data_IF_202808224634
#
_entry.id   IF_202808224634
#
_cell.length_a   1.000
_cell.length_b   1.000
_cell.length_c   1.000
_cell.angle_alpha   90.00
_cell.angle_beta   90.00
_cell.angle_gamma   90.00
#
_symmetry.space_group_name_H-M   'P 1'
#
loop_
_entity.id
_entity.type
_entity.pdbx_description
1 polymer ?
#
# COMPACT_ATOMS: atom_id res chain seq x y z
N UNK A 1 24.53 -3.94 -2.80
CA UNK A 1 23.55 -3.01 -3.92
C UNK A 1 22.75 -3.95 -4.14
N UNK A 2 21.60 -4.84 -3.63
CA UNK A 2 21.06 -5.46 -3.67
C UNK A 2 19.26 -4.52 -4.20
N UNK A 3 19.53 -4.19 -5.37
CA UNK A 3 17.92 -3.77 -6.64
C UNK A 3 17.53 -4.87 -6.76
N UNK A 4 16.52 -5.69 -5.64
CA UNK A 4 15.80 -6.78 -6.24
C UNK A 4 15.14 -6.40 -6.89
N UNK A 5 14.41 -7.09 -7.82
CA UNK A 5 13.25 -6.40 -8.62
C UNK A 5 11.58 -6.93 -8.24
N UNK A 6 11.66 -6.20 -7.48
CA UNK A 6 10.51 -6.06 -6.40
C UNK A 6 9.16 -5.20 -7.76
N UNK A 7 8.78 -6.74 -7.41
CA UNK A 7 7.23 -6.70 -8.10
C UNK A 7 6.18 -5.68 -7.46
N UNK A 8 5.60 -4.48 -7.44
CA UNK A 8 5.41 -3.61 -6.50
C UNK A 8 3.88 -4.02 -6.38
N UNK A 9 3.38 -3.96 -4.89
CA UNK A 9 1.95 -4.38 -4.98
C UNK A 9 1.19 -2.92 -5.80
N UNK A 10 1.56 -1.77 -5.01
CA UNK A 10 1.47 -0.65 -5.63
C UNK A 10 1.56 -0.54 -7.16
N UNK A 11 1.65 -1.14 -7.90
CA UNK A 11 2.50 -1.13 -9.39
C UNK A 11 1.78 0.16 -10.12
N UNK A 12 0.60 0.49 -9.90
CA UNK A 12 -0.02 2.02 -10.48
C UNK A 12 1.08 2.78 -10.18
N UNK A 13 1.46 3.06 -8.80
CA UNK A 13 2.86 4.24 -8.59
C UNK A 13 3.65 4.38 -9.31
N UNK A 14 4.17 3.28 -10.12
CA UNK A 14 5.43 3.39 -11.23
C UNK A 14 4.94 3.95 -12.72
N UNK A 15 3.38 3.91 -12.98
CA UNK A 15 2.95 4.79 -13.34
C UNK A 15 3.08 6.44 -13.65
N UNK A 16 3.25 6.74 -12.37
CA UNK A 16 3.37 8.52 -12.44
C UNK A 16 4.65 8.87 -11.81
N UNK A 17 4.81 10.22 -12.55
CA UNK A 17 5.80 10.65 -12.08
C UNK A 17 5.84 11.54 -11.06
N UNK A 18 6.62 10.50 -10.11
CA UNK A 18 6.23 11.94 -8.31
C UNK A 18 7.70 12.54 -8.64
N UNK A 19 8.66 12.70 -9.36
CA UNK A 19 10.13 13.34 -8.94
C UNK A 19 9.78 14.71 -8.75
N UNK A 20 9.14 15.61 -8.95
CA UNK A 20 8.68 16.47 -8.38
C UNK A 20 8.27 16.45 -6.80
N UNK A 21 7.66 15.83 -6.54
CA UNK A 21 7.06 15.65 -4.98
C UNK A 21 8.32 14.77 -4.63
N UNK A 22 9.06 13.94 -4.62
CA UNK A 22 10.83 13.77 -4.36
C UNK A 22 11.46 14.54 -4.09
N UNK A 23 11.89 15.34 -4.94
CA UNK A 23 12.76 16.40 -4.86
C UNK A 23 12.64 17.21 -3.91
N UNK A 24 10.93 17.73 -3.78
CA UNK A 24 10.54 18.83 -3.01
C UNK A 24 10.56 18.35 -1.53
N UNK A 25 10.32 16.89 -1.44
CA UNK A 25 10.67 16.38 0.20
C UNK A 25 11.79 16.20 0.37
N UNK A 26 12.66 15.60 -0.38
CA UNK A 26 13.93 15.57 -0.25
C UNK A 26 14.84 16.78 0.20
N UNK A 27 14.12 18.09 -0.12
CA UNK A 27 15.19 19.38 -0.33
C UNK A 27 14.73 20.12 1.12
N UNK A 28 13.48 19.79 1.35
CA UNK A 28 12.64 20.45 2.28
C UNK A 28 11.70 19.42 3.30
N UNK A 29 12.04 18.04 3.38
CA UNK A 29 11.53 17.28 4.12
C UNK A 29 11.86 17.02 5.57
N UNK A 30 11.73 16.80 6.17
CA UNK A 30 11.84 16.59 8.00
C UNK A 30 12.21 14.83 8.18
N UNK A 31 12.70 13.51 8.61
CA UNK A 31 12.71 12.55 8.43
C UNK A 31 12.47 12.35 10.10
N UNK A 32 11.33 11.53 10.29
CA UNK A 32 10.03 11.01 10.96
C UNK A 32 10.96 9.49 11.63
N UNK A 33 11.21 9.22 12.38
CA UNK A 33 11.05 8.08 13.27
C UNK A 33 9.59 7.66 13.81
N UNK A 34 9.13 5.90 13.37
CA UNK A 34 7.54 5.62 13.98
C UNK A 34 7.96 4.43 14.54
N UNK A 35 7.35 4.30 15.73
CA UNK A 35 7.79 2.28 16.12
C UNK A 35 6.50 1.90 15.70
N UNK A 36 6.45 0.99 15.39
CA UNK A 36 5.21 -0.03 15.05
C UNK A 36 4.22 0.23 15.77
N UNK A 37 3.18 0.16 15.31
CA UNK A 37 1.77 0.50 15.71
C UNK A 37 2.06 2.67 15.90
N UNK A 38 2.37 2.78 15.63
CA UNK A 38 2.17 4.58 15.87
C UNK A 38 1.69 4.85 13.83
N UNK A 39 1.25 6.37 15.04
CA UNK A 39 0.19 6.84 13.21
C UNK A 39 0.71 8.04 12.82
N UNK A 40 1.00 7.81 11.55
CA UNK A 40 1.07 9.16 10.80
C UNK A 40 -0.09 9.95 10.72
N UNK A 41 -1.42 9.20 10.71
CA UNK A 41 -3.12 9.93 10.72
C UNK A 41 -3.67 8.56 11.37
N UNK A 42 -4.67 9.11 12.50
CA UNK A 42 -5.79 8.80 12.82
C UNK A 42 -7.04 8.50 12.08
N UNK A 43 -8.26 7.61 11.56
CA UNK A 43 -9.27 7.65 11.16
C UNK A 43 -10.11 9.13 11.85
N UNK A 44 -10.74 9.95 11.02
CA UNK A 44 -11.21 11.16 11.66
C UNK A 44 -10.39 12.42 11.69
N UNK A 45 -9.49 12.33 11.43
CA UNK A 45 -8.51 13.14 11.97
C UNK A 45 -8.28 13.71 10.32
N UNK A 46 -7.49 15.03 10.36
CA UNK A 46 -6.47 15.89 9.29
C UNK A 46 -5.55 15.04 9.32
N UNK A 47 -5.51 14.48 7.51
CA UNK A 47 -3.68 14.27 7.20
C UNK A 47 -3.13 15.58 6.96
N UNK A 48 -2.25 15.76 7.77
CA UNK A 48 -1.60 16.86 7.35
C UNK A 48 -0.20 16.63 6.72
N UNK A 49 0.21 15.56 6.63
CA UNK A 49 1.95 15.11 6.11
C UNK A 49 1.41 14.23 4.58
N UNK A 50 2.26 14.61 4.08
CA UNK A 50 2.58 13.86 2.72
C UNK A 50 4.41 13.35 2.90
N UNK A 51 4.55 12.13 2.49
CA UNK A 51 5.98 11.51 2.83
C UNK A 51 6.33 10.34 1.67
N UNK A 52 7.77 9.94 1.76
CA UNK A 52 8.24 9.05 0.86
C UNK A 52 8.61 8.50 2.38
N UNK A 53 8.46 6.82 2.16
CA UNK A 53 9.09 6.05 3.38
C UNK A 53 10.32 5.63 3.06
N UNK A 54 11.09 5.75 3.87
CA UNK A 54 12.22 5.75 3.30
C UNK A 54 12.88 3.97 4.07
N UNK A 55 12.17 3.52 5.22
CA UNK A 55 12.48 2.11 5.29
C UNK A 55 10.89 1.93 6.21
N UNK A 56 10.88 0.26 6.53
CA UNK A 56 10.22 -0.26 6.73
C UNK A 56 8.17 0.01 6.04
N UNK A 57 7.09 0.05 6.79
CA UNK A 57 5.99 0.28 5.89
C UNK A 57 5.06 0.51 6.59
N UNK A 58 4.06 1.11 6.17
CA UNK A 58 2.48 1.79 6.45
C UNK A 58 1.56 0.76 5.82
N UNK A 59 0.42 0.38 7.00
CA UNK A 59 -0.60 0.23 6.19
C UNK A 59 -1.85 1.08 6.25
N UNK A 60 -2.61 1.24 5.97
CA UNK A 60 -3.80 1.95 5.39
C UNK A 60 -5.23 1.07 6.41
N UNK A 61 -5.62 1.55 7.73
CA UNK A 61 -6.25 0.51 7.72
C UNK A 61 -8.12 1.21 8.18
N UNK A 62 -9.21 0.79 8.21
CA UNK A 62 -10.63 1.15 8.80
C UNK A 62 -11.59 0.71 9.79
N UNK A 63 -12.11 0.94 10.55
CA UNK A 63 -12.44 0.12 11.18
C UNK A 63 -14.05 -0.53 10.79
N UNK A 64 -14.63 -1.58 10.92
CA UNK A 64 -15.14 -2.45 10.74
C UNK A 64 -16.91 -1.85 11.66
N UNK A 65 -17.58 -2.27 11.40
CA UNK A 65 -19.31 -2.25 12.22
C UNK A 65 -18.70 -2.99 13.51
N UNK A 66 -18.06 -3.71 13.91
CA UNK A 66 -17.44 -4.26 15.23
C UNK A 66 -16.25 -3.65 15.99
N UNK A 67 -16.00 -2.80 15.07
CA UNK A 67 -14.24 -1.73 15.97
C UNK A 67 -13.64 -2.75 15.60
N UNK A 68 -13.24 -3.33 14.97
CA UNK A 68 -11.83 -4.12 14.28
C UNK A 68 -11.24 -3.66 13.12
N UNK A 69 -9.94 -3.33 12.87
CA UNK A 69 -9.01 -2.74 11.76
C UNK A 69 -8.93 -3.76 10.58
N UNK A 70 -9.65 -3.26 9.51
CA UNK A 70 -9.49 -3.80 8.33
C UNK A 70 -8.28 -3.48 7.39
N UNK A 71 -7.43 -4.00 7.03
CA UNK A 71 -6.53 -3.48 6.36
C UNK A 71 -6.62 -2.91 5.18
N UNK A 72 -6.66 -1.89 4.44
CA UNK A 72 -7.43 -1.52 3.08
C UNK A 72 -5.95 -1.32 1.97
N UNK A 73 -4.73 -1.17 2.19
CA UNK A 73 -3.41 -0.89 1.50
C UNK A 73 -2.33 -0.82 2.76
N UNK A 74 -1.08 -0.87 1.53
CA UNK A 74 0.19 -0.37 2.36
C UNK A 74 0.74 0.82 1.48
N UNK A 75 1.55 0.93 2.58
CA UNK A 75 3.29 1.91 1.48
C UNK A 75 4.34 0.85 2.25
N UNK A 76 5.19 0.80 1.18
CA UNK A 76 6.83 0.43 1.50
C UNK A 76 7.68 1.20 0.81
N UNK A 77 8.76 1.14 1.31
CA UNK A 77 10.06 1.59 1.01
C UNK A 77 9.80 1.99 -0.27
N UNK A 78 10.62 3.39 -0.14
CA UNK A 78 10.55 4.38 -1.92
C UNK A 78 9.17 4.76 -2.14
N UNK A 79 8.13 4.52 -1.50
CA UNK A 79 6.66 4.93 -1.72
C UNK A 79 6.04 6.15 -1.08
N UNK A 80 5.37 6.86 -1.67
CA UNK A 80 4.36 7.79 -1.17
C UNK A 80 3.92 7.28 -0.19
N UNK A 81 3.39 8.00 1.04
CA UNK A 81 2.91 8.03 2.56
C UNK A 81 1.91 8.83 2.54
N UNK A 82 0.17 8.80 2.61
CA UNK A 82 -0.41 10.30 2.42
C UNK A 82 -1.94 9.47 2.67
N UNK A 83 -2.63 10.42 3.37
CA UNK A 83 -4.03 10.39 2.83
C UNK A 83 -4.42 10.92 1.37
N UNK A 84 -4.48 10.48 0.40
CA UNK A 84 -4.07 10.87 -0.99
C UNK A 84 -5.38 11.99 -1.14
N UNK A 85 -6.39 11.29 -0.88
CA UNK A 85 -8.63 11.29 -1.07
C UNK A 85 -8.54 12.18 -0.06
N UNK A 86 -8.93 12.38 0.74
CA UNK A 86 -9.41 13.47 1.86
C UNK A 86 -8.15 14.37 2.05
N UNK A 87 -7.39 13.78 2.47
CA UNK A 87 -6.41 14.81 2.70
C UNK A 87 -5.74 15.36 1.82
N UNK A 88 -4.95 15.09 0.64
CA UNK A 88 -4.29 16.27 -0.01
C UNK A 88 -5.68 16.40 -1.13
N UNK A 89 -6.51 15.82 -1.31
CA UNK A 89 -7.39 16.70 -3.14
C UNK A 89 -8.24 17.88 -1.55
N UNK A 90 -8.80 17.18 -0.23
CA UNK A 90 -10.29 17.54 -0.23
C UNK A 90 -9.88 18.25 1.33
N UNK A 91 -8.57 18.40 1.92
CA UNK A 91 -8.38 18.79 3.20
C UNK A 91 -9.47 18.78 4.24
N UNK A 92 -9.88 17.33 4.27
CA UNK A 92 -10.88 16.76 4.92
C UNK A 92 -10.79 15.88 6.51
N UNK A 93 -11.63 15.51 7.18
CA UNK A 93 -10.94 14.16 7.97
C UNK A 93 -10.67 12.81 7.16
N UNK A 94 -9.50 12.08 7.62
CA UNK A 94 -9.69 10.90 7.42
C UNK A 94 -10.34 9.88 6.92
N UNK A 95 -10.64 9.09 6.35
CA UNK A 95 -11.39 7.59 6.54
C UNK A 95 -11.21 6.56 6.74
N UNK A 96 -9.67 6.29 6.74
CA UNK A 96 -8.48 5.60 7.50
C UNK A 96 -7.46 6.04 7.83
N UNK A 97 -7.07 4.78 9.01
CA UNK A 97 -5.56 5.57 9.77
C UNK A 97 -4.54 4.48 9.08
N UNK A 98 -3.87 5.62 9.17
CA UNK A 98 -1.95 5.36 8.07
C UNK A 98 -1.27 5.11 9.36
N UNK A 99 -1.03 3.54 9.60
CA UNK A 99 0.22 3.19 10.97
C UNK A 99 1.14 2.57 10.54
N UNK A 100 1.95 2.59 11.06
CA UNK A 100 3.26 2.00 10.82
C UNK A 100 3.39 0.31 10.85
N UNK A 101 3.49 -0.26 10.09
CA UNK A 101 2.92 -1.37 10.25
C UNK A 101 4.76 -2.58 10.88
N UNK A 102 5.62 -1.90 10.27
CA UNK A 102 7.43 -2.19 11.27
C UNK A 102 7.74 -0.45 11.67
N UNK A 103 8.83 -0.97 12.68
CA UNK A 103 9.70 0.40 12.81
C UNK A 103 9.85 0.89 11.59
N UNK A 104 9.76 2.30 11.14
CA UNK A 104 9.64 3.05 9.88
C UNK A 104 9.91 4.27 10.15
N UNK A 105 10.68 4.87 8.94
CA UNK A 105 11.29 6.24 8.83
C UNK A 105 10.65 6.69 7.70
N UNK A 106 10.48 7.97 7.70
CA UNK A 106 9.88 8.63 6.68
C UNK A 106 10.19 10.19 6.33
N UNK A 107 10.36 10.85 5.25
CA UNK A 107 10.49 12.09 5.02
C UNK A 107 9.63 12.65 4.73
N UNK A 108 8.92 13.42 5.76
CA UNK A 108 7.66 14.23 4.89
C UNK A 108 7.85 15.80 5.32
N UNK A 109 7.18 16.16 4.60
CA UNK A 109 6.36 17.69 4.57
C UNK A 109 4.94 17.70 4.88
N UNK A 110 4.46 19.10 4.80
CA UNK A 110 2.85 19.23 5.30
C UNK A 110 2.61 19.41 3.63
N UNK A 111 1.88 19.08 3.27
CA UNK A 111 0.29 18.41 2.88
C UNK A 111 0.70 19.88 1.53
N UNK A 112 -0.51 21.25 2.33
CA UNK A 112 -0.31 22.45 2.14
C UNK A 112 0.70 22.95 1.27
N UNK A 113 2.06 22.71 1.66
CA UNK A 113 3.25 23.46 0.89
C UNK A 113 3.19 22.42 -0.06
N UNK A 114 3.72 21.06 -0.33
CA UNK A 114 3.65 20.04 -1.19
C UNK A 114 2.52 20.30 -2.44
N UNK A 115 1.13 20.45 -1.75
CA UNK A 115 0.33 20.59 -3.00
C UNK A 115 0.23 22.41 -4.07
N UNK A 116 1.03 23.27 -3.04
CA UNK A 116 1.11 24.32 -3.85
C UNK A 116 2.24 24.05 -4.38
N UNK A 117 3.34 23.13 -4.00
CA UNK A 117 4.41 23.41 -5.03
C UNK A 117 4.04 22.48 -6.13
N UNK A 118 3.15 21.72 -5.98
CA UNK A 118 3.07 20.49 -7.15
C UNK A 118 2.10 21.45 -8.29
N UNK A 119 1.22 21.88 -7.35
CA UNK A 119 0.38 22.07 -8.78
C UNK A 119 0.71 23.40 -9.85
N UNK A 120 1.68 24.57 -9.06
CA UNK A 120 2.25 25.28 -9.81
C UNK A 120 3.28 24.56 -10.79
N UNK A 121 3.94 23.83 -10.94
CA UNK A 121 4.98 23.13 -11.03
C UNK A 121 4.57 22.03 -12.14
N UNK A 122 3.34 21.08 -11.92
CA UNK A 122 3.25 19.94 -12.39
C UNK A 122 1.57 20.05 -12.50
N UNK A 123 0.88 20.71 -13.65
CA UNK A 123 -0.43 21.22 -13.85
C UNK A 123 -1.13 19.63 -13.87
N UNK A 124 -0.49 18.40 -14.46
CA UNK A 124 -1.39 17.52 -15.06
C UNK A 124 -1.23 16.43 -13.92
N UNK A 125 0.01 16.88 -12.55
CA UNK A 125 -0.02 15.53 -11.88
C UNK A 125 -1.46 15.02 -10.72
N UNK A 126 -1.96 16.33 -10.23
CA UNK A 126 -3.37 15.83 -9.74
C UNK A 126 -4.51 14.71 -10.62
N UNK A 127 -4.42 15.39 -11.54
CA UNK A 127 -5.23 14.32 -12.57
C UNK A 127 -5.04 12.87 -12.68
N UNK A 128 -3.51 12.85 -13.09
CA UNK A 128 -2.50 11.72 -13.22
C UNK A 128 -2.80 10.72 -12.09
N UNK A 129 -2.50 11.36 -10.99
CA UNK A 129 -2.79 10.59 -9.64
C UNK A 129 -3.83 10.01 -9.27
N UNK A 130 -5.18 11.08 -9.59
CA UNK A 130 -6.20 11.01 -9.76
C UNK A 130 -6.58 9.64 -10.54
N UNK A 131 -6.13 9.51 -11.95
CA UNK A 131 -6.94 8.74 -12.44
C UNK A 131 -6.67 7.16 -12.43
N UNK A 132 -4.69 7.31 -12.00
CA UNK A 132 -4.68 5.77 -11.66
C UNK A 132 -4.78 5.01 -10.16
N UNK A 133 -4.86 5.94 -9.30
CA UNK A 133 -5.58 5.54 -8.14
C UNK A 133 -7.18 5.31 -8.36
N UNK A 134 -8.01 6.12 -9.54
CA UNK A 134 -9.28 5.23 -9.47
C UNK A 134 -9.29 4.10 -10.64
N UNK A 135 -7.85 3.84 -11.26
CA UNK A 135 -8.36 2.14 -11.52
C UNK A 135 -7.97 1.26 -11.15
N UNK A 136 -6.63 1.77 -10.31
CA UNK A 136 -6.32 0.88 -9.39
C UNK A 136 -7.98 0.77 -8.14
N UNK A 137 -8.05 1.58 -7.36
CA UNK A 137 -9.61 1.29 -6.32
C UNK A 137 -10.71 0.35 -7.24
N UNK A 138 -11.51 1.23 -8.66
CA UNK A 138 -11.95 0.42 -9.30
C UNK A 138 -11.52 -1.02 -9.52
N UNK A 139 -10.54 -1.74 -9.90
CA UNK A 139 -10.21 -2.88 -10.02
C UNK A 139 -10.07 -3.82 -8.90
N UNK A 140 -9.75 -3.09 -8.36
CA UNK A 140 -9.78 -4.01 -6.73
C UNK A 140 -11.08 -3.96 -6.11
N UNK A 141 -12.22 -3.24 -6.27
CA UNK A 141 -13.40 -3.45 -5.83
C UNK A 141 -13.68 -4.68 -7.19
N UNK A 142 -14.13 -4.80 -8.11
CA UNK A 142 -14.16 -5.84 -8.69
C UNK A 142 -13.68 -6.89 -8.55
N UNK A 143 -12.07 -6.92 -8.72
CA UNK A 143 -11.66 -8.18 -7.47
C UNK A 143 -12.41 -8.54 -6.63
N UNK A 144 -12.83 -8.12 -5.35
CA UNK A 144 -13.32 -8.36 -4.34
C UNK A 144 -14.79 -8.68 -4.63
N UNK A 145 -15.56 -8.83 -5.96
CA UNK A 145 -16.18 -8.87 -5.97
C UNK A 145 -16.41 -9.71 -7.34
N UNK A 146 -15.72 -10.54 -7.39
CA UNK A 146 -16.08 -11.40 -9.19
C UNK A 146 -14.56 -12.50 -8.55
N UNK A 147 -13.58 -12.44 -7.79
CA UNK A 147 -12.82 -13.33 -7.82
C UNK A 147 -12.83 -14.53 -6.28
N UNK A 148 -12.68 -15.36 -6.34
CA UNK A 148 -12.34 -16.54 -5.37
C UNK A 148 -11.54 -15.63 -4.27
N UNK A 149 -10.84 -16.10 -2.94
CA UNK A 149 -10.22 -16.12 -1.84
C UNK A 149 -9.43 -16.62 -2.80
N UNK A 150 -9.02 -17.57 -3.37
CA UNK A 150 -7.68 -18.35 -4.38
C UNK A 150 -7.02 -17.46 -5.04
N UNK A 151 -8.12 -17.40 -5.87
CA UNK A 151 -7.44 -16.23 -6.98
C UNK A 151 -6.64 -14.52 -6.64
N UNK A 152 -7.58 -13.93 -5.52
CA UNK A 152 -6.76 -12.89 -4.86
C UNK A 152 -5.88 -13.04 -4.44
N UNK A 153 -5.77 -14.19 -3.92
CA UNK A 153 -4.15 -15.01 -2.90
C UNK A 153 -2.96 -14.95 -4.16
N UNK A 154 -3.63 -15.60 -5.66
CA UNK A 154 -2.72 -15.91 -6.16
C UNK A 154 -2.16 -14.99 -6.71
N UNK A 155 -3.06 -13.56 -7.17
CA UNK A 155 -2.97 -12.40 -7.95
C UNK A 155 -2.18 -11.56 -7.03
N UNK A 156 -2.35 -11.41 -5.59
CA UNK A 156 -1.15 -11.01 -4.64
C UNK A 156 0.37 -11.23 -4.91
N UNK A 157 0.28 -12.85 -4.84
CA UNK A 157 1.47 -13.48 -5.05
C UNK A 157 2.42 -12.89 -6.45
N UNK A 158 1.79 -12.89 -7.20
CA UNK A 158 1.85 -12.78 -8.71
C UNK A 158 2.77 -10.99 -8.68
N UNK A 159 1.98 -10.28 -7.96
CA UNK A 159 2.16 -8.62 -7.85
C UNK A 159 3.39 -8.24 -7.19
N UNK A 160 3.35 -9.09 -5.87
CA UNK A 160 4.67 -8.94 -4.71
C UNK A 160 4.64 -10.19 -4.09
N UNK A 161 6.16 -11.44 -4.73
CA UNK A 161 6.42 -12.23 -4.45
C UNK A 161 6.40 -12.68 -3.10
N UNK A 162 7.23 -11.78 -2.75
CA UNK A 162 7.75 -11.60 -1.25
C UNK A 162 6.87 -11.27 -0.15
N UNK A 163 5.84 -10.81 -0.38
CA UNK A 163 4.78 -10.62 0.23
C UNK A 163 4.55 -11.66 1.58
N UNK A 164 3.90 -13.13 1.89
CA UNK A 164 4.64 -13.82 2.32
C UNK A 164 5.73 -14.16 3.74
N UNK A 165 6.66 -13.43 2.97
CA UNK A 165 7.91 -13.44 4.14
C UNK A 165 7.77 -11.85 4.64
N UNK A 166 7.00 -10.82 4.22
CA UNK A 166 7.52 -9.50 4.46
C UNK A 166 6.33 -8.64 5.20
N UNK A 167 4.90 -9.38 5.10
CA UNK A 167 3.88 -8.99 5.83
C UNK A 167 3.47 -10.29 6.66
N UNK A 168 2.90 -9.97 8.37
CA UNK A 168 2.27 -10.51 9.19
C UNK A 168 0.98 -11.48 8.28
N UNK A 169 0.99 -12.83 8.55
CA UNK A 169 -0.17 -13.56 8.00
C UNK A 169 -1.24 -12.70 8.33
N UNK A 170 -1.94 -12.26 9.43
CA UNK A 170 -2.94 -11.41 9.63
C UNK A 170 -3.35 -10.26 8.63
N UNK A 171 -2.44 -9.57 8.43
CA UNK A 171 -2.61 -8.04 7.50
C UNK A 171 -3.01 -8.86 6.00
N UNK A 172 -2.13 -9.81 5.51
CA UNK A 172 -2.20 -10.22 4.45
C UNK A 172 -3.65 -10.97 4.21
N UNK A 173 -4.27 -11.89 5.14
CA UNK A 173 -5.44 -12.26 5.32
C UNK A 173 -6.71 -10.93 5.68
N UNK A 174 -6.61 -9.81 6.16
CA UNK A 174 -7.42 -9.03 6.05
C UNK A 174 -7.13 -8.22 5.10
N UNK A 175 -5.91 -7.83 4.55
CA UNK A 175 -6.18 -6.92 3.39
C UNK A 175 -6.89 -7.78 2.07
N UNK A 176 -6.94 -9.50 2.05
CA UNK A 176 -7.53 -10.27 0.78
C UNK A 176 -9.09 -9.97 1.28
N UNK A 177 -9.60 -9.78 2.38
CA UNK A 177 -10.89 -9.75 2.90
C UNK A 177 -11.02 -11.44 3.29
N UNK A 178 -10.27 -12.31 3.86
CA UNK A 178 -10.66 -13.29 4.08
C UNK A 178 -9.89 -13.82 5.97
N UNK A 179 -10.27 -14.89 6.20
CA UNK A 179 -9.66 -15.13 8.08
C UNK A 179 -8.61 -15.42 8.08
N UNK A 180 -7.65 -15.43 8.81
CA UNK A 180 -6.61 -16.50 8.72
C UNK A 180 -6.35 -17.95 8.47
N UNK A 181 -7.16 -18.25 9.04
CA UNK A 181 -7.62 -19.86 8.94
C UNK A 181 -7.91 -20.30 7.54
N UNK A 182 -8.56 -19.66 6.69
CA UNK A 182 -8.63 -19.74 5.24
C UNK A 182 -7.72 -19.41 4.52
N UNK A 183 -6.58 -18.04 5.30
CA UNK A 183 -5.55 -17.96 4.15
C UNK A 183 -4.25 -19.12 4.50
N UNK A 184 -4.35 -19.49 5.31
CA UNK A 184 -3.69 -20.54 5.78
C UNK A 184 -3.77 -22.23 4.91
N UNK A 185 -5.45 -22.22 4.65
CA UNK A 185 -5.59 -23.35 3.89
C UNK A 185 -5.59 -23.39 2.18
N UNK A 186 -5.41 -22.00 1.96
CA UNK A 186 -5.06 -21.35 0.63
C UNK A 186 -4.02 -22.05 0.63
N UNK A 187 -3.03 -21.23 1.04
CA UNK A 187 -1.41 -21.70 1.01
C UNK A 187 -1.01 -22.99 1.08
N UNK A 188 -1.90 -23.74 2.01
CA UNK A 188 -1.35 -25.41 2.23
C UNK A 188 -1.68 -25.85 0.80
N UNK A 189 -2.90 -25.23 0.36
CA UNK A 189 -3.28 -25.99 -1.26
C UNK A 189 -2.46 -25.90 -2.16
N UNK A 190 -1.77 -24.41 -2.37
CA UNK A 190 -1.53 -24.11 -3.02
C UNK A 190 0.42 -24.53 -3.41
N UNK A 191 0.77 -24.82 -2.19
CA UNK A 191 1.86 -25.14 -1.64
C UNK A 191 1.84 -26.71 -1.91
N UNK A 192 1.01 -27.63 -1.85
CA UNK A 192 0.86 -29.20 -2.62
C UNK A 192 0.95 -28.73 -3.89
N UNK A 193 0.37 -28.28 -4.10
CA UNK A 193 -0.20 -28.33 -5.91
C UNK A 193 1.26 -27.99 -6.47
N UNK A 194 2.19 -27.04 -6.06
CA UNK A 194 3.54 -26.57 -6.61
C UNK A 194 4.40 -28.07 -6.47
N UNK A 195 4.53 -28.65 -4.91
CA UNK A 195 5.02 -29.53 -4.86
C UNK A 195 5.21 -30.98 -6.00
N UNK A 196 3.50 -30.83 -6.35
CA UNK A 196 3.30 -31.86 -7.21
C UNK A 196 3.17 -31.53 -8.85
N UNK A 197 3.41 -30.49 -8.85
CA UNK A 197 3.86 -29.90 -10.77
C UNK A 197 5.34 -30.48 -10.39
N UNK A 198 5.99 -29.90 -9.95
CA UNK A 198 7.51 -30.11 -9.23
C UNK A 198 8.32 -31.67 -10.05
N UNK A 199 7.49 -32.82 -9.25
CA UNK A 199 7.28 -33.99 -8.82
C UNK A 199 7.11 -34.92 -10.03
N UNK A 200 5.98 -33.54 -11.15
CA UNK A 200 5.63 -34.33 -12.80
C UNK A 200 6.45 -34.00 -13.36
N UNK A 201 7.20 -33.57 -13.68
CA UNK A 201 8.65 -32.71 -14.18
C UNK A 201 7.76 -31.51 -15.37
N UNK A 202 6.44 -31.18 -14.93
CA UNK A 202 5.73 -29.89 -15.65
C UNK A 202 6.26 -28.56 -14.76
N UNK A 203 7.09 -28.16 -15.60
CA UNK A 203 7.37 -26.58 -15.42
C UNK A 203 6.57 -25.74 -15.72
N UNK A 204 5.80 -24.88 -14.75
CA UNK A 204 5.11 -24.00 -14.78
C UNK A 204 5.71 -22.77 -15.25
N UNK A 205 4.75 -22.34 -16.78
CA UNK A 205 5.22 -21.27 -17.46
C UNK A 205 4.88 -19.81 -16.82
#
# INVERSE_FOLDING_TARGET
>A
SYICNMAHLNDFMTRIDFSVLNDYVAAKGKSILYARGERLVQQGNLCRYVGIVKSGYFKYVALNSKGDEVVTGFSFEGEVVTDYVQGFLYNRPSLTSIVAGSDAEVQRVLIEEARRFIVERTPGFVAEVSSNLLEEAYSRYLNMLVKTPTERFRELVSRYPGVIHNLPIHEIASYLGISRRQLHRIRGAENAAATSAERLGEVPF
#
